data_IF_695889688311
#
_entry.id   IF_695889688311
#
_cell.length_a   1.000
_cell.length_b   1.000
_cell.length_c   1.000
_cell.angle_alpha   90.00
_cell.angle_beta   90.00
_cell.angle_gamma   90.00
#
_symmetry.space_group_name_H-M   'P 1'
#
loop_
_entity.id
_entity.type
_entity.pdbx_description
1 polymer ?
#
# COMPACT_ATOMS: atom_id res chain seq x y z
N UNK A 1 -5.55 -21.25 2.69
CA UNK A 1 -4.17 -20.14 3.90
C UNK A 1 -4.83 -18.99 3.31
N UNK A 2 -5.33 -18.18 4.62
CA UNK A 2 -5.99 -16.52 4.59
C UNK A 2 -4.55 -16.32 3.56
N UNK A 3 -4.48 -15.27 2.62
CA UNK A 3 -3.40 -14.67 1.68
C UNK A 3 -3.41 -13.06 2.90
N UNK A 4 -2.26 -13.16 3.09
CA UNK A 4 -1.67 -11.37 3.89
C UNK A 4 -2.10 -10.62 2.90
N UNK A 5 -3.22 -9.75 3.77
CA UNK A 5 -3.71 -8.22 3.48
C UNK A 5 -3.09 -6.92 3.76
N UNK A 6 -2.09 -6.32 3.43
CA UNK A 6 -1.28 -4.97 3.83
C UNK A 6 -2.21 -3.82 3.34
N UNK A 7 -2.78 -2.56 4.43
CA UNK A 7 -3.14 -1.46 4.08
C UNK A 7 -2.17 -0.33 3.88
N UNK A 8 -1.78 0.31 3.55
CA UNK A 8 -1.23 1.72 3.91
C UNK A 8 -2.21 2.51 3.45
N UNK A 9 -2.85 3.75 4.43
CA UNK A 9 -3.30 4.89 4.00
C UNK A 9 -3.27 5.62 4.97
N UNK A 10 -3.52 6.86 4.12
CA UNK A 10 -2.79 8.41 4.85
C UNK A 10 -3.87 9.84 4.82
N UNK A 11 -4.20 10.23 6.16
CA UNK A 11 -4.48 11.27 5.99
C UNK A 11 -4.20 12.20 6.60
N UNK A 12 -4.67 13.71 6.95
CA UNK A 12 -4.15 14.81 7.54
C UNK A 12 -3.85 13.88 9.76
N UNK A 13 -4.95 13.89 10.00
CA UNK A 13 -4.85 13.74 11.70
C UNK A 13 -5.93 13.12 11.87
N UNK A 14 -5.47 12.30 12.89
CA UNK A 14 -6.37 10.84 13.48
C UNK A 14 -7.63 11.21 14.03
N UNK A 15 -8.27 12.35 14.06
CA UNK A 15 -9.52 12.68 14.82
C UNK A 15 -10.42 13.61 13.53
N UNK A 16 -9.63 14.02 12.71
CA UNK A 16 -10.72 14.43 11.46
C UNK A 16 -10.62 13.77 10.25
N UNK A 17 -9.94 12.99 9.77
CA UNK A 17 -10.04 12.76 8.63
C UNK A 17 -9.33 11.12 8.26
N UNK A 18 -9.11 10.52 9.38
CA UNK A 18 -8.97 9.03 9.33
C UNK A 18 -10.28 8.07 9.45
N UNK A 19 -10.44 7.98 7.74
CA UNK A 19 -11.63 7.10 7.31
C UNK A 19 -11.27 6.09 7.73
N UNK A 20 -12.50 5.24 8.12
CA UNK A 20 -13.12 3.69 8.44
C UNK A 20 -12.58 2.96 8.90
N UNK A 21 -11.68 4.05 10.18
CA UNK A 21 -10.72 3.62 10.91
C UNK A 21 -12.02 2.32 11.95
N UNK A 22 -12.75 2.20 12.27
CA UNK A 22 -13.80 1.30 12.86
C UNK A 22 -13.96 0.46 12.24
N UNK A 23 -14.57 0.42 10.63
CA UNK A 23 -14.44 -0.49 10.02
C UNK A 23 -12.90 -1.51 9.66
N UNK A 24 -12.02 -0.75 9.43
CA UNK A 24 -10.57 -1.25 9.25
C UNK A 24 -10.18 -2.45 10.71
N UNK A 25 -10.33 -2.00 12.07
CA UNK A 25 -10.56 -2.95 13.08
C UNK A 25 -11.57 -3.66 12.99
N UNK A 26 -12.08 -3.86 12.46
CA UNK A 26 -13.68 -4.86 12.56
C UNK A 26 -13.00 -5.80 11.55
N UNK A 27 -12.70 -5.70 10.24
CA UNK A 27 -11.96 -6.67 9.15
C UNK A 27 -10.70 -7.15 9.60
N UNK A 28 -10.21 -6.48 9.87
CA UNK A 28 -8.43 -6.80 10.84
C UNK A 28 -9.22 -8.03 11.99
N UNK A 29 -10.36 -7.81 12.71
CA UNK A 29 -10.27 -8.54 13.81
C UNK A 29 -10.87 -10.14 12.88
N UNK A 30 -11.63 -10.20 11.81
CA UNK A 30 -11.99 -11.05 11.10
C UNK A 30 -10.69 -11.57 10.50
N UNK A 31 -9.80 -11.18 10.57
CA UNK A 31 -8.62 -12.13 9.63
C UNK A 31 -8.33 -11.81 8.44
N UNK A 32 -8.85 -10.31 7.61
CA UNK A 32 -9.49 -10.41 6.09
C UNK A 32 -8.53 -9.29 6.32
N UNK A 33 -7.62 -8.43 7.14
CA UNK A 33 -6.86 -7.36 6.83
C UNK A 33 -5.81 -8.14 8.28
N UNK A 34 -4.24 -8.24 7.73
CA UNK A 34 -3.30 -8.96 8.62
C UNK A 34 -2.74 -7.46 9.21
N UNK A 35 -2.99 -6.60 8.24
CA UNK A 35 -2.35 -5.27 9.38
C UNK A 35 -2.77 -4.05 8.29
N UNK A 36 -2.83 -2.49 9.04
CA UNK A 36 -3.09 -1.28 8.38
C UNK A 36 -2.00 -0.72 9.33
N UNK A 37 -1.36 0.23 8.07
CA UNK A 37 -0.47 1.77 8.75
C UNK A 37 -0.90 2.67 7.86
N UNK A 38 -1.08 3.72 9.14
CA UNK A 38 -1.89 4.89 8.90
C UNK A 38 -0.96 5.96 9.22
N UNK A 39 -0.43 6.96 7.78
CA UNK A 39 -0.05 7.76 7.55
C UNK A 39 -0.33 9.05 7.97
N UNK A 40 -0.07 9.61 9.32
CA UNK A 40 -0.57 11.41 9.03
C UNK A 40 0.46 12.24 9.43
N UNK A 41 0.11 13.44 8.16
CA UNK A 41 0.30 14.11 7.51
C UNK A 41 0.78 15.53 8.35
N UNK A 42 -0.38 15.81 9.17
CA UNK A 42 -0.52 17.19 10.17
C UNK A 42 -0.74 17.04 11.36
N UNK A 43 -1.02 15.74 12.27
CA UNK A 43 -0.90 15.35 13.55
C UNK A 43 0.08 16.51 14.16
N UNK A 44 -0.94 16.96 15.10
CA UNK A 44 -0.30 17.82 16.23
C UNK A 44 1.10 17.20 17.01
N UNK A 45 2.18 17.72 17.30
CA UNK A 45 3.20 17.00 17.93
C UNK A 45 3.75 15.75 17.27
N UNK A 46 3.72 15.44 15.95
CA UNK A 46 4.01 14.13 15.64
C UNK A 46 4.60 14.41 14.29
N UNK A 47 5.97 13.81 14.28
CA UNK A 47 6.76 14.13 12.88
C UNK A 47 5.30 13.87 11.57
N UNK A 48 5.62 14.76 10.44
CA UNK A 48 4.93 14.48 9.26
C UNK A 48 5.11 12.73 8.56
N UNK A 49 3.93 12.22 8.45
CA UNK A 49 4.44 11.09 8.18
C UNK A 49 3.42 10.69 7.04
N UNK A 50 3.91 9.91 5.54
CA UNK A 50 3.13 9.49 4.58
C UNK A 50 3.31 8.08 4.25
N UNK A 51 2.84 7.36 3.64
CA UNK A 51 2.50 6.14 3.12
C UNK A 51 3.73 5.82 2.55
N UNK A 52 4.48 6.38 1.43
CA UNK A 52 5.40 6.02 1.58
C UNK A 52 7.11 5.37 2.20
N UNK A 53 6.57 6.65 3.72
CA UNK A 53 7.36 6.50 5.16
C UNK A 53 6.79 5.23 5.25
N UNK A 54 5.84 4.51 5.93
CA UNK A 54 5.39 3.19 5.74
C UNK A 54 6.39 1.91 4.93
N UNK A 55 6.24 2.48 3.64
CA UNK A 55 6.37 1.16 2.72
C UNK A 55 8.12 1.28 3.14
N UNK A 56 8.94 2.38 3.25
CA UNK A 56 10.28 1.93 3.22
C UNK A 56 10.47 1.67 4.49
N UNK A 57 9.89 1.70 5.55
CA UNK A 57 10.10 0.69 7.27
C UNK A 57 9.75 -0.20 6.70
N UNK A 58 8.69 -0.74 6.57
CA UNK A 58 8.22 -2.28 5.92
C UNK A 58 8.67 -2.62 4.60
N UNK A 59 10.09 -2.22 3.92
CA UNK A 59 10.74 -2.79 2.70
C UNK A 59 10.77 -4.55 2.45
N UNK A 60 10.90 -4.60 3.43
CA UNK A 60 11.78 -6.32 3.49
C UNK A 60 10.37 -7.15 3.56
N UNK A 61 9.30 -6.35 3.85
CA UNK A 61 7.66 -7.35 4.18
C UNK A 61 7.21 -7.18 2.58
N UNK A 62 6.97 -5.69 2.23
CA UNK A 62 6.58 -5.37 0.74
C UNK A 62 7.29 -6.15 -0.35
N UNK A 63 8.57 -6.05 -0.11
CA UNK A 63 9.15 -6.81 -0.91
C UNK A 63 9.04 -8.23 -1.19
N UNK A 64 9.33 -9.30 0.17
CA UNK A 64 8.76 -10.63 0.25
C UNK A 64 7.51 -11.05 -0.71
N UNK A 65 6.34 -10.10 -0.08
CA UNK A 65 4.78 -10.09 -0.85
C UNK A 65 5.04 -10.04 -2.13
N UNK A 66 5.29 -8.63 -2.84
CA UNK A 66 5.15 -8.69 -4.34
C UNK A 66 6.30 -9.73 -4.62
N UNK A 67 7.57 -10.00 -4.50
CA UNK A 67 8.51 -10.56 -5.36
C UNK A 67 8.79 -12.38 -5.04
N UNK A 68 8.78 -12.70 -3.47
CA UNK A 68 8.51 -13.34 -3.49
C UNK A 68 7.76 -14.81 -3.05
N UNK A 69 6.48 -14.02 -2.37
CA UNK A 69 4.96 -14.66 -2.14
C UNK A 69 4.05 -14.31 -3.90
N UNK A 70 4.59 -13.35 -4.87
CA UNK A 70 4.05 -13.02 -6.07
C UNK A 70 2.38 -12.34 -5.89
N UNK A 71 2.31 -11.60 -4.83
CA UNK A 71 1.40 -11.29 -4.49
C UNK A 71 1.26 -9.75 -5.46
N UNK A 72 -0.10 -9.10 -4.85
CA UNK A 72 -0.55 -7.53 -6.26
C UNK A 72 -0.20 -6.48 -5.11
N UNK A 73 0.27 -5.25 -5.86
CA UNK A 73 -0.17 -4.30 -5.26
C UNK A 73 -0.64 -3.38 -5.82
N UNK A 74 -1.75 -2.15 -5.10
CA UNK A 74 -2.64 -1.39 -5.48
C UNK A 74 -2.40 -0.37 -5.01
N UNK A 75 -2.03 0.74 -6.09
CA UNK A 75 -2.10 2.45 -5.75
C UNK A 75 -3.50 2.71 -5.97
N UNK A 76 -4.74 3.90 -5.07
CA UNK A 76 -5.36 4.61 -5.71
C UNK A 76 -4.93 5.87 -4.71
N UNK A 77 -5.44 6.47 -5.33
CA UNK A 77 -4.78 8.24 -4.68
C UNK A 77 -4.96 8.85 -5.79
N UNK A 78 -4.32 10.54 -5.33
CA UNK A 78 -4.28 11.21 -6.15
C UNK A 78 -2.78 10.42 -7.06
N UNK A 79 -2.59 11.43 -8.44
CA UNK A 79 -1.02 11.24 -9.35
C UNK A 79 -0.30 11.26 -8.49
N UNK A 80 0.03 12.45 -7.84
CA UNK A 80 1.26 12.36 -7.32
C UNK A 80 1.58 11.63 -6.06
N UNK A 81 1.05 10.98 -5.48
CA UNK A 81 0.91 10.36 -4.53
C UNK A 81 1.51 8.89 -5.25
N UNK A 82 0.89 8.37 -6.26
CA UNK A 82 0.94 7.33 -7.10
C UNK A 82 2.15 7.56 -7.66
N UNK A 83 2.82 8.09 -7.94
CA UNK A 83 4.69 8.21 -8.60
C UNK A 83 5.50 8.34 -7.24
N UNK A 84 5.26 9.05 -6.13
CA UNK A 84 5.71 8.98 -5.32
C UNK A 84 6.09 7.58 -4.24
N UNK A 85 5.32 7.19 -4.40
CA UNK A 85 4.87 5.42 -4.14
C UNK A 85 5.28 4.54 -5.40
N UNK A 86 5.27 5.15 -6.46
CA UNK A 86 5.98 4.00 -7.61
C UNK A 86 7.51 4.25 -7.12
N UNK A 87 8.30 5.25 -7.05
CA UNK A 87 9.33 5.74 -6.86
C UNK A 87 9.93 4.65 -5.43
N UNK A 88 9.22 4.53 -4.77
CA UNK A 88 9.35 4.41 -3.44
C UNK A 88 9.76 2.69 -3.73
N UNK A 89 8.74 2.37 -4.36
CA UNK A 89 8.73 0.85 -4.78
C UNK A 89 10.28 0.57 -5.16
N UNK A 90 10.60 1.12 -6.45
CA UNK A 90 11.88 0.88 -6.66
C UNK A 90 12.83 1.07 -6.18
N UNK A 91 13.51 2.08 -4.89
CA UNK A 91 13.97 2.24 -4.19
C UNK A 91 14.08 0.69 -2.79
N UNK A 92 12.86 0.57 -2.76
CA UNK A 92 12.75 -0.87 -1.73
C UNK A 92 13.38 -2.23 -2.64
N UNK A 93 12.89 -2.36 -4.10
CA UNK A 93 13.34 -3.44 -5.23
C UNK A 93 15.03 -3.04 -4.83
N UNK A 94 15.95 -2.10 -5.34
CA UNK A 94 17.00 -1.85 -5.17
C UNK A 94 17.82 -2.05 -3.85
N UNK A 95 16.92 -1.91 -2.88
CA UNK A 95 17.47 -2.07 -1.22
C UNK A 95 17.44 -3.83 -1.08
N UNK A 96 16.97 -4.34 -1.00
CA UNK A 96 16.24 -5.34 -0.47
C UNK A 96 16.83 -6.34 -2.16
N UNK A 97 17.06 -6.43 -3.22
CA UNK A 97 17.82 -7.05 -4.52
C UNK A 97 19.53 -7.00 -4.46
N UNK A 98 19.49 -5.65 -3.72
CA UNK A 98 21.18 -5.05 -4.19
C UNK A 98 21.38 -4.66 -5.42
N UNK A 99 20.68 -4.43 -6.13
CA UNK A 99 20.87 -3.90 -7.46
C UNK A 99 20.66 -2.99 -7.95
N UNK A 100 21.41 -2.12 -9.13
CA UNK A 100 21.20 -0.83 -9.57
C UNK A 100 20.07 -0.33 -9.74
N UNK A 101 19.29 1.06 -9.74
CA UNK A 101 18.82 1.75 -9.53
C UNK A 101 18.11 1.73 -11.36
N UNK A 102 18.74 1.28 -12.27
CA UNK A 102 17.87 0.89 -13.61
C UNK A 102 17.48 -0.35 -13.22
N UNK A 103 18.34 -1.63 -12.95
CA UNK A 103 17.82 -2.78 -12.56
C UNK A 103 16.60 -2.82 -12.00
N UNK A 104 16.32 -1.84 -10.78
CA UNK A 104 15.26 -1.72 -10.23
C UNK A 104 14.28 -1.57 -10.75
N UNK A 105 14.13 -0.37 -11.66
CA UNK A 105 13.38 0.07 -12.63
C UNK A 105 12.70 -1.06 -13.20
N UNK A 106 13.68 -1.83 -14.26
CA UNK A 106 13.47 -2.74 -15.04
C UNK A 106 12.37 -3.82 -14.33
N UNK A 107 12.85 -4.40 -13.50
CA UNK A 107 12.41 -5.08 -12.49
C UNK A 107 11.02 -4.60 -12.52
N UNK A 108 10.43 -3.50 -12.13
CA UNK A 108 9.67 -2.65 -11.37
C UNK A 108 8.56 -2.84 -12.47
N UNK A 109 9.28 -2.22 -14.40
CA UNK A 109 8.42 -2.84 -15.21
C UNK A 109 7.96 -3.78 -15.37
N UNK A 110 9.00 -5.21 -14.99
CA UNK A 110 8.19 -6.36 -15.37
C UNK A 110 7.13 -7.03 -15.13
N UNK A 111 7.18 -6.73 -12.99
CA UNK A 111 6.23 -6.98 -12.30
C UNK A 111 5.11 -6.16 -12.86
N UNK A 112 4.97 -4.94 -13.31
CA UNK A 112 3.63 -4.06 -13.81
C UNK A 112 3.36 -5.02 -15.00
N UNK A 113 3.91 -5.65 -15.46
CA UNK A 113 3.54 -6.34 -17.20
C UNK A 113 2.91 -7.50 -16.93
N UNK A 114 3.58 -8.30 -15.79
CA UNK A 114 3.24 -9.68 -15.67
C UNK A 114 2.23 -9.78 -14.34
N UNK A 115 2.06 -9.32 -13.62
CA UNK A 115 1.66 -9.23 -12.40
C UNK A 115 0.78 -8.13 -11.60
N UNK A 116 -0.40 -7.28 -12.60
CA UNK A 116 -1.08 -6.36 -12.44
C UNK A 116 -0.81 -5.34 -11.72
N UNK A 117 0.19 -5.24 -11.26
CA UNK A 117 0.45 -3.88 -10.65
C UNK A 117 -0.12 -2.76 -11.03
N UNK A 118 -1.57 -2.68 -10.66
CA UNK A 118 -2.41 -1.58 -10.96
C UNK A 118 -1.80 -0.64 -10.41
N UNK A 119 -1.37 0.50 -10.69
CA UNK A 119 -0.73 2.16 -10.43
C UNK A 119 -1.87 2.51 -11.04
N UNK A 120 -3.70 2.11 -10.85
CA UNK A 120 -4.79 2.59 -11.07
C UNK A 120 -5.14 3.71 -10.67
N UNK A 121 -5.28 4.68 -11.14
CA UNK A 121 -6.06 5.96 -10.82
C UNK A 121 -7.34 5.79 -10.90
N UNK A 122 -8.04 5.12 -9.90
CA UNK A 122 -9.48 4.52 -9.33
C UNK A 122 -10.18 5.33 -8.14
N UNK A 123 -10.39 6.47 -8.34
CA UNK A 123 -11.43 7.28 -7.67
C UNK A 123 -12.91 5.67 -7.60
N UNK A 124 -12.62 4.80 -6.71
CA UNK A 124 -14.02 4.38 -6.33
C UNK A 124 -13.89 4.72 -4.51
N UNK A 125 -15.26 5.57 -4.41
CA UNK A 125 -15.51 5.62 -3.44
C UNK A 125 -16.68 4.43 -3.07
N UNK A 126 -16.04 3.69 -2.29
CA UNK A 126 -16.92 2.76 -2.03
C UNK A 126 -17.95 3.00 -1.10
N UNK A 127 -19.12 3.07 -1.56
CA UNK A 127 -20.19 3.30 -1.26
C UNK A 127 -21.06 1.93 -1.44
N UNK A 128 -21.21 0.96 -0.37
CA UNK A 128 -21.93 -0.15 -0.30
C UNK A 128 -20.66 -1.52 -0.83
N UNK A 129 -19.70 -2.15 0.09
CA UNK A 129 -19.16 -3.13 -0.26
C UNK A 129 -19.80 -4.71 -0.36
N UNK A 130 -21.30 -4.44 -0.43
CA UNK A 130 -22.14 -6.03 -0.41
C UNK A 130 -22.74 -6.44 -1.91
N UNK A 131 -21.52 -6.08 -2.92
CA UNK A 131 -21.39 -6.97 -3.90
C UNK A 131 -19.85 -7.46 -4.25
N UNK A 132 -19.61 -8.87 -3.23
CA UNK A 132 -18.69 -9.88 -3.85
C UNK A 132 -19.39 -10.93 -3.01
N UNK A 133 -19.91 -11.90 -3.34
CA UNK A 133 -20.59 -13.81 -2.92
C UNK A 133 -21.25 -13.34 -2.32
N UNK A 134 -23.07 -13.56 -2.38
CA UNK A 134 -23.42 -14.94 -2.58
C UNK A 134 -24.02 -14.99 -0.93
N UNK A 135 -25.07 -14.40 -0.51
CA UNK A 135 -26.72 -14.68 -0.52
C UNK A 135 -27.30 -13.47 -0.68
#
# INVERSE_FOLDING_TARGET
MVEDVFLYFGCRRSLVDDLYKMELQAVKKEGVLTNDYTAFSREPDKPKMYVQDYLLQNSSEVYNSIVREEGHFYVCGDAKMAADVTSTLGEILQKERNISAQDAKNLLLNIRVEKDLLVQLLIHIFKDPLLLFSV
#
